data_IF_844340994391
#
_entry.id   IF_844340994391
#
_cell.length_a   1.000
_cell.length_b   1.000
_cell.length_c   1.000
_cell.angle_alpha   90.00
_cell.angle_beta   90.00
_cell.angle_gamma   90.00
#
_symmetry.space_group_name_H-M   'P 1'
#
loop_
_entity.id
_entity.type
_entity.pdbx_description
1 polymer ?
#
# COMPACT_ATOMS: atom_id res chain seq x y z
N UNK A 1 -4.89 1.59 20.04
CA UNK A 1 -4.23 0.57 18.88
C UNK A 1 -4.83 -0.52 18.66
N UNK A 2 -5.34 -1.46 17.95
CA UNK A 2 -5.00 -2.81 18.28
C UNK A 2 -3.96 -3.35 16.92
N UNK A 3 -3.19 -3.99 18.25
CA UNK A 3 -1.52 -4.44 17.43
C UNK A 3 -2.36 -5.46 15.87
N UNK A 4 -3.14 -6.12 15.80
CA UNK A 4 -4.10 -7.16 14.98
C UNK A 4 -4.57 -6.33 13.87
N UNK A 5 -4.67 -5.31 14.00
CA UNK A 5 -5.37 -4.10 12.79
C UNK A 5 -4.89 -3.19 12.24
N UNK A 6 -3.49 -3.09 12.21
CA UNK A 6 -2.45 -1.75 12.15
C UNK A 6 -2.68 -1.90 10.52
N UNK A 7 -2.88 -0.48 9.99
CA UNK A 7 -2.82 -0.44 8.89
C UNK A 7 -1.85 0.66 7.82
N UNK A 8 -1.88 0.99 6.68
CA UNK A 8 -0.72 1.64 6.31
C UNK A 8 -0.74 3.20 6.85
N UNK A 9 -2.12 3.64 7.13
CA UNK A 9 -2.08 4.99 7.24
C UNK A 9 -2.23 5.07 9.17
N UNK A 10 -1.76 4.13 9.61
CA UNK A 10 -0.90 3.83 11.15
C UNK A 10 0.35 4.48 11.01
N UNK A 11 0.84 3.77 9.96
CA UNK A 11 2.56 3.92 9.63
C UNK A 11 2.85 5.43 9.30
N UNK A 12 2.03 5.74 8.68
CA UNK A 12 2.38 6.79 7.90
C UNK A 12 1.23 7.81 7.17
N UNK A 13 0.88 9.25 7.34
CA UNK A 13 0.08 9.99 7.37
C UNK A 13 -0.15 10.05 5.95
N UNK A 14 -1.60 9.90 5.39
CA UNK A 14 -2.02 10.17 4.17
C UNK A 14 -1.12 10.98 3.11
N UNK A 15 -1.24 12.31 3.66
CA UNK A 15 -0.42 13.40 2.68
C UNK A 15 0.98 13.44 2.60
N UNK A 16 1.51 12.90 3.58
CA UNK A 16 3.30 12.29 3.66
C UNK A 16 3.62 11.27 2.52
N UNK A 17 2.55 10.20 2.41
CA UNK A 17 2.36 9.11 1.75
C UNK A 17 1.98 9.60 0.45
N UNK A 18 0.91 10.53 -0.21
CA UNK A 18 0.93 11.15 -1.30
C UNK A 18 2.03 11.90 -1.61
N UNK A 19 2.73 12.18 -1.06
CA UNK A 19 3.88 13.36 -1.42
C UNK A 19 4.85 12.76 -1.80
N UNK A 20 5.61 11.17 -1.19
CA UNK A 20 6.91 10.27 -1.05
C UNK A 20 6.10 9.71 -2.94
N UNK A 21 4.74 8.99 -2.79
CA UNK A 21 4.19 8.90 -4.19
C UNK A 21 4.48 10.23 -5.48
N UNK A 22 4.23 11.23 -5.34
CA UNK A 22 4.05 12.31 -6.22
C UNK A 22 5.34 12.02 -6.47
N UNK A 23 6.72 12.36 -5.61
CA UNK A 23 8.26 12.71 -5.96
C UNK A 23 8.67 11.42 -6.48
N UNK A 24 8.08 10.40 -6.50
CA UNK A 24 8.86 8.65 -7.28
C UNK A 24 7.82 9.30 -8.44
N UNK A 25 6.64 9.49 -8.49
CA UNK A 25 6.32 9.41 -9.98
C UNK A 25 6.98 10.64 -10.73
N UNK A 26 7.13 11.74 -10.17
CA UNK A 26 7.84 12.50 -10.68
C UNK A 26 9.38 12.14 -11.57
N UNK A 27 10.37 11.60 -10.46
CA UNK A 27 11.53 11.47 -10.80
C UNK A 27 11.55 10.38 -12.15
N UNK A 28 10.40 9.51 -11.79
CA UNK A 28 10.57 8.08 -13.06
C UNK A 28 9.86 8.88 -14.20
N UNK A 29 8.61 9.00 -14.05
CA UNK A 29 7.92 9.43 -14.76
C UNK A 29 6.77 8.19 -15.25
N UNK A 30 6.83 7.76 -14.32
CA UNK A 30 6.04 6.41 -14.50
C UNK A 30 4.25 6.65 -13.34
N UNK A 31 3.44 6.18 -13.18
CA UNK A 31 2.49 6.29 -12.32
C UNK A 31 2.84 5.49 -11.14
N UNK A 32 2.12 6.08 -10.06
CA UNK A 32 2.49 5.73 -8.69
C UNK A 32 1.05 5.70 -8.02
N UNK A 33 1.08 4.32 -6.95
CA UNK A 33 -0.60 4.82 -6.30
C UNK A 33 -0.17 3.83 -5.26
N UNK A 34 -0.69 4.43 -3.95
CA UNK A 34 -0.24 3.06 -2.77
C UNK A 34 -1.82 2.54 -2.34
N UNK A 35 -1.72 1.22 -1.86
CA UNK A 35 -3.27 0.48 -2.06
C UNK A 35 -3.21 -0.31 -0.73
N UNK A 36 -4.21 -0.60 0.08
CA UNK A 36 -4.51 -1.10 1.18
C UNK A 36 -5.17 -2.91 0.96
N UNK A 37 -5.76 -3.61 1.60
CA UNK A 37 -7.01 -4.68 1.34
C UNK A 37 -7.92 -4.21 0.65
N UNK A 38 -8.48 -3.04 1.21
CA UNK A 38 -9.12 -2.49 0.55
C UNK A 38 -9.34 -1.39 -0.94
N UNK A 39 -8.65 -1.49 -1.41
CA UNK A 39 -8.06 -0.47 -2.55
C UNK A 39 -7.01 0.27 -1.57
N UNK A 40 -7.26 1.74 -3.24
CA UNK A 40 -6.89 2.74 -3.17
C UNK A 40 -6.75 3.80 -1.46
N UNK A 41 -5.32 3.78 -1.02
CA UNK A 41 -5.37 4.34 -0.06
C UNK A 41 -4.92 6.18 -0.44
N UNK A 42 -4.74 6.37 -1.34
CA UNK A 42 -3.81 7.92 -2.26
C UNK A 42 -4.63 8.00 -3.10
N UNK A 43 -4.54 8.97 -3.97
CA UNK A 43 -4.56 9.51 -5.28
C UNK A 43 -3.32 9.14 -6.46
N UNK A 44 -4.11 8.50 -7.68
CA UNK A 44 -3.04 8.07 -8.53
C UNK A 44 -2.26 9.10 -8.84
N UNK A 45 -1.06 9.20 -8.71
CA UNK A 45 -0.08 10.28 -9.51
C UNK A 45 0.38 9.88 -10.85
N UNK A 46 0.79 10.89 -11.87
CA UNK A 46 1.17 10.39 -13.13
C UNK A 46 0.12 9.43 -13.71
N UNK A 47 -0.97 9.37 -13.57
CA UNK A 47 -1.84 8.54 -14.03
C UNK A 47 -1.72 8.54 -15.46
N UNK A 48 -2.19 7.83 -16.58
CA UNK A 48 -2.15 7.72 -18.11
C UNK A 48 -3.38 7.68 -18.27
N UNK A 49 -3.74 8.93 -19.30
CA UNK A 49 -5.14 8.89 -19.87
C UNK A 49 -5.60 7.28 -20.36
N UNK A 50 -4.65 6.40 -20.76
CA UNK A 50 -5.15 5.20 -21.68
C UNK A 50 -6.03 4.93 -20.14
N UNK A 51 -5.17 4.67 -18.83
CA UNK A 51 -5.67 4.09 -17.56
C UNK A 51 -7.01 4.85 -16.83
N UNK A 52 -6.90 6.10 -17.01
CA UNK A 52 -8.19 6.76 -16.45
C UNK A 52 -9.07 7.52 -17.45
N UNK A 53 -9.07 7.69 -18.64
CA UNK A 53 -10.31 8.08 -19.16
C UNK A 53 -11.05 7.11 -20.03
N UNK A 54 -9.97 5.66 -20.07
CA UNK A 54 -10.47 5.24 -21.03
C UNK A 54 -10.57 3.45 -20.16
N UNK A 55 -10.15 2.87 -20.29
CA UNK A 55 -9.64 1.50 -19.15
C UNK A 55 -10.42 1.71 -18.01
N UNK A 56 -10.23 2.21 -16.86
CA UNK A 56 -10.64 2.68 -15.80
C UNK A 56 -12.24 3.22 -16.09
N UNK A 57 -12.75 4.14 -17.02
CA UNK A 57 -14.11 4.31 -16.88
C UNK A 57 -15.12 3.03 -17.73
N UNK A 58 -14.63 1.65 -17.96
CA UNK A 58 -15.34 1.04 -18.01
C UNK A 58 -15.29 0.05 -17.17
N UNK A 59 -16.32 -0.34 -16.60
CA UNK A 59 -16.53 -1.67 -15.49
C UNK A 59 -15.95 -2.33 -15.60
N UNK A 60 -15.84 -3.19 -16.79
CA UNK A 60 -14.82 -4.52 -16.93
C UNK A 60 -13.71 -3.80 -16.93
N UNK A 61 -12.54 -3.00 -17.36
CA UNK A 61 -11.69 -2.66 -16.85
C UNK A 61 -11.57 -1.91 -15.83
N UNK A 62 -12.34 -1.25 -14.96
CA UNK A 62 -11.83 -0.89 -13.33
C UNK A 62 -11.85 -1.97 -12.93
N UNK A 63 -12.93 -3.27 -12.68
CA UNK A 63 -12.62 -4.36 -11.89
C UNK A 63 -11.24 -5.25 -12.28
N UNK A 64 -10.84 -5.26 -13.30
CA UNK A 64 -9.93 -6.10 -14.14
C UNK A 64 -8.31 -5.33 -13.18
N UNK A 65 -8.15 -3.46 -13.23
CA UNK A 65 -7.16 -3.09 -12.78
C UNK A 65 -7.06 -3.58 -11.34
N UNK A 66 -7.85 -3.34 -10.15
CA UNK A 66 -8.32 -3.69 -9.22
C UNK A 66 -8.27 -4.73 -9.09
N UNK A 67 -8.30 -5.95 -9.69
CA UNK A 67 -7.81 -7.19 -9.59
C UNK A 67 -6.05 -7.14 -9.61
N UNK A 68 -5.71 -6.83 -10.84
CA UNK A 68 -4.43 -6.12 -11.40
C UNK A 68 -3.22 -5.99 -9.76
N UNK A 69 -3.94 -4.67 -9.65
CA UNK A 69 -3.41 -4.13 -8.14
C UNK A 69 -3.01 -5.36 -7.06
N UNK A 70 -4.17 -5.77 -6.79
CA UNK A 70 -4.28 -6.64 -5.19
C UNK A 70 -3.23 -8.23 -5.71
N UNK A 71 -3.74 -8.39 -6.55
CA UNK A 71 -2.26 -9.36 -7.11
C UNK A 71 -0.89 -9.09 -7.24
N UNK A 72 -0.66 -7.95 -7.46
CA UNK A 72 0.63 -7.69 -7.59
C UNK A 72 1.49 -7.29 -6.34
N UNK A 73 0.33 -7.09 -5.59
CA UNK A 73 0.67 -6.38 -4.41
C UNK A 73 0.41 -7.98 -3.29
N UNK A 74 0.12 -8.79 -3.67
CA UNK A 74 -0.55 -10.18 -2.74
C UNK A 74 1.32 -10.74 -3.21
N UNK A 75 1.83 -10.89 -4.41
CA UNK A 75 2.74 -11.50 -5.10
C UNK A 75 4.24 -11.27 -4.38
N UNK A 76 4.57 -9.50 -4.12
CA UNK A 76 5.22 -9.29 -3.77
C UNK A 76 5.04 -9.47 -2.30
N UNK A 77 4.10 -9.32 -1.65
CA UNK A 77 4.22 -9.87 -0.24
C UNK A 77 4.59 -11.75 -0.12
N UNK A 78 3.92 -12.42 -0.64
CA UNK A 78 4.15 -13.16 -0.88
C UNK A 78 6.06 -13.86 -0.74
N UNK A 79 6.83 -13.02 -1.90
CA UNK A 79 7.71 -13.29 -2.06
C UNK A 79 9.30 -12.51 -1.27
N UNK A 80 8.64 -10.81 -1.50
CA UNK A 80 9.11 -10.27 0.09
C UNK A 80 10.23 -9.47 -0.73
N UNK A 81 9.91 -9.62 -2.35
CA UNK A 81 10.14 -8.75 -2.74
C UNK A 81 9.48 -8.24 -4.17
N UNK A 82 9.85 -6.88 -4.80
CA UNK A 82 8.88 -6.23 -5.59
C UNK A 82 8.56 -7.31 -7.21
N UNK A 83 7.37 -7.28 -7.20
CA UNK A 83 6.71 -8.41 -8.48
C UNK A 83 6.58 -7.16 -9.47
N UNK A 84 7.15 -7.51 -10.63
CA UNK A 84 7.06 -7.03 -11.79
C UNK A 84 6.30 -7.72 -12.87
N UNK A 85 4.74 -7.20 -13.38
CA UNK A 85 4.33 -7.94 -14.09
C UNK A 85 3.33 -7.08 -15.25
N UNK A 86 2.78 -7.82 -15.92
CA UNK A 86 1.92 -7.06 -17.26
C UNK A 86 0.48 -7.55 -16.63
N UNK A 87 -0.33 -5.99 -16.52
CA UNK A 87 -1.75 -6.14 -16.12
C UNK A 87 -2.65 -6.40 -17.12
N UNK A 88 -3.73 -6.87 -16.80
CA UNK A 88 -4.87 -7.13 -18.16
C UNK A 88 -4.78 -6.72 -19.01
N UNK A 89 -4.61 -5.21 -18.84
CA UNK A 89 -4.49 -4.09 -20.63
C UNK A 89 -3.48 -4.02 -20.80
N UNK A 90 -2.35 -4.67 -20.39
CA UNK A 90 -1.00 -4.93 -21.55
C UNK A 90 -0.41 -4.09 -21.07
N UNK A 91 -0.47 -3.01 -19.98
CA UNK A 91 0.69 -2.18 -19.68
C UNK A 91 1.37 -3.10 -18.77
N UNK A 92 2.68 -2.58 -18.10
CA UNK A 92 3.52 -3.17 -17.50
C UNK A 92 4.01 -2.42 -16.08
N UNK A 93 3.39 -3.01 -14.96
CA UNK A 93 3.26 -2.51 -13.80
C UNK A 93 4.43 -3.36 -12.91
N UNK A 94 4.04 -2.60 -11.50
CA UNK A 94 5.26 -3.36 -10.04
C UNK A 94 4.43 -3.07 -8.84
N UNK A 95 4.71 -3.50 -7.87
CA UNK A 95 4.17 -4.15 -6.85
C UNK A 95 5.58 -3.88 -5.91
N UNK A 96 5.01 -3.50 -4.35
CA UNK A 96 6.10 -3.53 -3.71
C UNK A 96 5.23 -3.70 -1.96
N UNK A 97 5.10 -4.67 -1.30
CA UNK A 97 4.98 -4.97 -0.20
C UNK A 97 5.16 -3.72 0.82
N UNK A 98 4.76 -3.21 1.80
CA UNK A 98 4.63 -2.63 3.27
C UNK A 98 4.06 -4.06 4.14
N UNK A 99 5.19 -4.42 4.60
CA UNK A 99 4.91 -5.39 5.60
C UNK A 99 5.58 -5.25 7.09
N UNK A 100 4.44 -5.56 8.40
CA UNK A 100 4.61 -4.45 9.38
C UNK A 100 4.39 -6.23 10.20
N UNK A 101 5.44 -6.23 10.62
CA UNK A 101 5.84 -7.70 11.84
C UNK A 101 5.28 -9.13 11.25
N UNK A 102 5.36 -9.38 9.93
CA UNK A 102 4.90 -10.14 9.16
C UNK A 102 3.14 -10.31 8.25
N UNK A 103 3.05 -9.16 8.54
CA UNK A 103 1.49 -8.58 8.55
C UNK A 103 1.42 -7.95 6.96
N UNK A 104 0.94 -8.11 5.84
CA UNK A 104 0.78 -7.11 4.46
C UNK A 104 -0.01 -6.45 4.69
N UNK A 105 0.20 -4.98 5.39
CA UNK A 105 -0.48 -3.91 5.67
C UNK A 105 -1.05 -3.00 3.99
N UNK A 106 -0.50 -3.13 3.67
CA UNK A 106 -0.44 -2.33 2.06
C UNK A 106 0.38 -2.69 0.97
N UNK A 107 0.30 -1.99 -0.74
CA UNK A 107 1.61 -1.95 -1.39
C UNK A 107 1.54 -0.76 -2.01
N UNK A 108 2.67 -0.50 -2.15
CA UNK A 108 3.21 0.71 -3.14
C UNK A 108 3.34 0.55 -4.57
N UNK A 109 2.67 0.93 -5.54
CA UNK A 109 1.77 0.55 -7.06
C UNK A 109 3.00 0.99 -7.77
N UNK A 110 3.55 0.79 -9.24
CA UNK A 110 4.22 1.55 -10.05
C UNK A 110 3.39 1.06 -11.57
N UNK A 111 4.38 1.92 -12.59
CA UNK A 111 3.83 1.48 -13.93
C UNK A 111 3.24 2.22 -14.54
N UNK A 112 2.54 1.64 -15.06
CA UNK A 112 1.19 2.13 -16.48
C UNK A 112 2.37 2.44 -18.26
N UNK A 113 3.52 1.45 -17.84
CA UNK A 113 4.37 2.17 -19.23
C UNK A 113 4.47 0.36 -19.83
N UNK A 114 4.88 1.01 -21.27
CA UNK A 114 5.24 -0.52 -22.05
C UNK A 114 6.74 -0.84 -22.34
N UNK A 115 7.26 -2.08 -21.97
CA UNK A 115 8.78 -1.76 -22.29
C UNK A 115 9.31 -1.65 -23.16
N UNK A 116 8.40 -2.09 -24.41
CA UNK A 116 8.70 -2.15 -26.17
C UNK A 116 7.40 -1.45 -26.91
N UNK A 117 7.43 -1.04 -28.02
CA UNK A 117 6.47 -0.65 -29.06
C UNK A 117 5.06 -1.35 -28.78
N UNK A 118 3.92 -1.19 -28.62
CA UNK A 118 2.88 -2.33 -28.36
C UNK A 118 2.80 -2.66 -29.54
N UNK A 119 2.06 -3.79 -29.53
CA UNK A 119 1.39 -5.00 -30.68
C UNK A 119 0.27 -4.66 -30.74
N UNK A 120 -0.11 -3.36 -31.81
CA UNK A 120 -1.54 -2.37 -32.04
C UNK A 120 -2.91 -3.52 -31.95
N UNK A 121 -2.45 -4.65 -32.56
CA UNK A 121 -3.40 -5.82 -32.63
C UNK A 121 -4.08 -6.05 -31.86
N UNK A 122 -3.16 -6.92 -30.98
CA UNK A 122 -3.74 -7.37 -29.25
C UNK A 122 -4.73 -6.26 -28.59
N UNK A 123 -3.71 -4.95 -28.97
CA UNK A 123 -5.09 -4.12 -27.72
C UNK A 123 -5.92 -3.57 -28.65
N UNK A 124 -5.83 -3.70 -29.88
CA UNK A 124 -7.58 -3.54 -30.56
C UNK A 124 -8.14 -4.57 -29.83
N UNK A 125 -8.16 -6.00 -29.96
CA UNK A 125 -8.79 -7.09 -29.01
C UNK A 125 -9.05 -6.60 -27.61
N UNK A 126 -8.35 -5.90 -26.81
CA UNK A 126 -8.54 -5.56 -25.86
C UNK A 126 -9.43 -4.45 -25.76
N UNK A 127 -9.81 -3.22 -26.68
CA UNK A 127 -10.85 -2.63 -26.81
C UNK A 127 -11.96 -3.15 -26.60
N UNK A 128 -11.96 -4.00 -27.65
CA UNK A 128 -13.59 -4.86 -28.05
C UNK A 128 -13.87 -5.05 -27.13
N UNK A 129 -13.03 -6.21 -25.72
CA UNK A 129 -13.64 -7.01 -24.86
C UNK A 129 -14.05 -5.49 -23.80
N UNK A 130 -13.39 -5.09 -23.87
CA UNK A 130 -13.78 -3.37 -22.70
C UNK A 130 -15.40 -2.36 -23.25
N UNK A 131 -15.40 -2.77 -24.66
CA UNK A 131 -16.60 -1.83 -25.35
C UNK A 131 -15.71 -0.28 -25.53
N UNK A 132 -14.56 -0.42 -25.72
CA UNK A 132 -14.68 0.52 -26.18
C UNK A 132 -13.74 0.95 -27.74
N UNK A 133 -13.98 2.43 -27.79
CA UNK A 133 -13.82 2.35 -29.47
C UNK A 133 -11.87 2.12 -29.68
N UNK A 134 -11.97 1.07 -30.73
CA UNK A 134 -10.59 0.92 -30.98
C UNK A 134 -9.23 1.91 -31.35
N UNK A 135 -10.09 2.88 -32.33
CA UNK A 135 -8.77 4.01 -32.96
C UNK A 135 -8.95 4.99 -31.68
N UNK A 136 -9.86 5.17 -30.61
CA UNK A 136 -9.37 6.22 -29.31
C UNK A 136 -8.58 5.19 -28.58
N UNK A 137 -8.69 4.17 -28.26
CA UNK A 137 -8.40 3.26 -27.41
C UNK A 137 -6.27 3.33 -28.09
N UNK A 138 -6.34 3.09 -29.17
CA UNK A 138 -5.00 3.06 -29.77
C UNK A 138 -3.97 4.71 -29.58
N UNK A 139 -4.96 5.40 -29.96
CA UNK A 139 -4.72 6.82 -29.67
C UNK A 139 -3.95 7.05 -28.74
N UNK A 140 -4.76 6.85 -27.11
CA UNK A 140 -4.05 6.71 -25.85
C UNK A 140 -3.02 5.89 -25.83
N UNK A 141 -3.47 4.19 -26.45
CA UNK A 141 -1.67 3.77 -26.37
C UNK A 141 -0.61 4.63 -26.63
N UNK A 142 -0.71 5.17 -27.66
CA UNK A 142 0.85 6.09 -28.70
C UNK A 142 1.10 6.79 -27.61
N UNK A 143 0.38 7.42 -26.68
CA UNK A 143 0.80 8.75 -25.45
C UNK A 143 1.64 7.84 -24.50
N UNK A 144 1.01 6.15 -24.07
CA UNK A 144 2.07 6.16 -22.97
C UNK A 144 3.53 5.83 -23.29
N UNK A 145 4.02 6.01 -22.28
CA UNK A 145 5.71 6.44 -22.54
C UNK A 145 6.33 4.79 -22.50
N UNK A 146 7.20 4.51 -22.99
CA UNK A 146 7.95 3.66 -23.61
C UNK A 146 9.23 3.79 -22.35
N UNK A 147 9.41 2.39 -21.91
CA UNK A 147 10.18 2.37 -20.56
C UNK A 147 11.49 1.36 -20.93
N UNK A 148 12.93 1.25 -21.51
CA UNK A 148 13.33 -0.03 -21.04
C UNK A 148 13.25 -0.68 -19.87
N UNK A 149 13.15 -2.28 -20.02
CA UNK A 149 12.75 -3.29 -18.75
C UNK A 149 13.64 -2.94 -17.76
N UNK A 150 15.19 -2.84 -18.25
CA UNK A 150 16.03 -2.27 -16.96
C UNK A 150 15.62 -1.15 -16.32
N UNK A 151 14.85 -0.16 -17.03
CA UNK A 151 14.78 0.87 -15.56
C UNK A 151 13.53 0.58 -15.20
N UNK A 152 12.37 -0.05 -15.60
CA UNK A 152 11.48 -0.45 -14.77
C UNK A 152 11.45 -1.00 -13.98
N UNK A 153 12.61 -2.26 -13.65
CA UNK A 153 12.92 -2.84 -12.68
C UNK A 153 13.70 -1.98 -11.86
N UNK A 154 14.73 -1.12 -12.36
CA UNK A 154 15.49 -0.36 -11.36
C UNK A 154 14.05 1.03 -10.13
N UNK A 155 13.10 1.06 -11.26
CA UNK A 155 12.40 1.92 -10.31
C UNK A 155 10.85 1.11 -9.35
N UNK A 156 11.00 -0.34 -9.82
CA UNK A 156 10.37 -1.30 -8.76
C UNK A 156 11.05 -1.59 -7.95
N UNK A 157 12.77 -1.35 -7.74
CA UNK A 157 13.36 -1.67 -7.15
C UNK A 157 13.51 -0.26 -5.69
N UNK A 158 13.41 0.97 -6.62
CA UNK A 158 13.59 1.89 -5.62
C UNK A 158 12.27 1.77 -4.51
N UNK A 159 11.13 1.60 -5.61
CA UNK A 159 9.34 1.72 -4.90
C UNK A 159 9.39 0.72 -3.16
N UNK A 160 10.25 -0.78 -3.88
CA UNK A 160 10.78 -2.12 -2.99
C UNK A 160 11.15 -1.05 -1.99
N UNK A 161 12.18 -0.23 -1.75
CA UNK A 161 13.25 0.48 -0.95
C UNK A 161 12.55 1.27 0.39
N UNK A 162 11.51 2.08 -0.59
CA UNK A 162 10.59 3.37 0.15
C UNK A 162 9.71 2.17 1.07
N UNK A 163 9.15 1.04 0.22
CA UNK A 163 8.27 0.25 0.81
C UNK A 163 9.08 -0.76 2.19
N UNK A 164 9.85 -0.49 1.99
CA UNK A 164 10.81 -1.07 3.04
C UNK A 164 11.01 -0.70 4.29
N UNK A 165 11.59 0.81 3.86
CA UNK A 165 11.24 1.77 4.92
C UNK A 165 10.19 2.12 5.38
N UNK A 166 9.13 2.23 4.82
CA UNK A 166 7.78 2.00 5.65
C UNK A 166 7.23 1.30 6.22
N UNK A 167 7.68 0.26 6.47
CA UNK A 167 7.58 -1.11 7.02
C UNK A 167 8.36 -1.40 8.32
N UNK A 168 9.54 -0.87 7.91
CA UNK A 168 10.90 -0.58 9.11
C UNK A 168 9.87 0.59 10.11
N UNK A 169 9.36 1.80 9.42
CA UNK A 169 8.55 2.49 10.74
C UNK A 169 7.57 2.03 11.30
N UNK A 170 6.57 1.11 10.48
CA UNK A 170 5.63 0.76 11.07
C UNK A 170 5.86 -0.35 12.04
N UNK A 171 7.05 -0.84 12.18
CA UNK A 171 7.30 -1.76 13.38
C UNK A 171 7.56 -0.99 14.23
N UNK A 172 8.76 -0.18 14.15
CA UNK A 172 9.34 0.54 15.45
C UNK A 172 7.63 1.61 15.99
N UNK A 173 6.78 2.12 14.98
CA UNK A 173 5.81 2.32 16.06
C UNK A 173 4.89 1.62 16.74
N UNK A 174 4.59 -0.31 16.17
CA UNK A 174 3.64 -0.84 16.34
C UNK A 174 4.59 -1.59 18.11
N UNK A 175 6.22 -1.23 17.95
CA UNK A 175 6.78 -1.36 19.62
C UNK A 175 6.53 -0.44 20.63
N UNK A 176 6.78 0.69 20.10
CA UNK A 176 6.10 1.90 21.46
C UNK A 176 4.93 1.91 21.33
N UNK A 177 3.90 1.55 21.02
CA UNK A 177 2.55 1.18 21.16
C UNK A 177 2.80 -0.26 22.28
N UNK A 178 2.85 -1.08 22.25
CA UNK A 178 3.24 -1.96 22.89
C UNK A 178 4.06 -1.93 24.06
N UNK A 179 5.18 -1.38 24.59
CA UNK A 179 6.04 -0.69 25.59
C UNK A 179 4.77 0.21 26.29
N UNK A 180 4.22 1.43 25.71
CA UNK A 180 3.38 2.31 26.23
C UNK A 180 2.23 1.24 27.20
N UNK A 181 1.49 0.45 26.05
CA UNK A 181 0.50 -0.50 26.54
C UNK A 181 0.99 -1.12 28.00
N UNK A 182 1.93 -1.60 27.80
CA UNK A 182 2.36 -2.34 29.34
C UNK A 182 2.65 -1.42 29.94
N UNK A 183 3.20 -0.11 30.12
CA UNK A 183 3.26 0.42 31.14
C UNK A 183 2.36 0.61 32.11
N UNK A 184 1.29 1.15 30.87
CA UNK A 184 -0.19 1.43 31.47
C UNK A 184 -1.01 0.29 32.11
N UNK A 185 -0.84 -0.61 31.47
CA UNK A 185 -1.04 -2.06 32.81
C UNK A 185 -0.33 -1.91 34.06
N UNK A 186 0.69 -1.96 33.88
CA UNK A 186 1.96 -2.01 34.70
C UNK A 186 0.86 -1.35 36.20
N UNK A 187 1.02 0.21 35.57
CA UNK A 187 0.53 1.55 36.65
C UNK A 187 -0.67 0.92 37.10
N UNK A 188 -1.66 0.73 36.35
CA UNK A 188 -2.92 0.12 36.63
C UNK A 188 -2.81 -1.28 37.58
N UNK A 189 -2.35 -2.18 37.76
CA UNK A 189 -1.66 -3.25 38.89
C UNK A 189 -1.16 -2.45 39.51
N UNK A 190 -0.70 -1.79 39.72
CA UNK A 190 -0.01 -0.92 41.20
C UNK A 190 -0.87 -0.46 41.92
N UNK A 191 -1.41 0.39 41.06
CA UNK A 191 -2.46 1.35 41.99
C UNK A 191 -3.93 0.42 42.40
N UNK A 192 -4.01 -0.72 41.76
CA UNK A 192 -4.84 -1.67 42.46
C UNK A 192 -4.39 -2.03 43.96
N UNK A 193 -3.32 -2.36 43.54
CA UNK A 193 -2.47 -3.41 45.11
C UNK A 193 -2.36 -2.27 45.92
N UNK A 194 -1.92 -0.76 45.39
CA UNK A 194 -2.05 0.19 46.90
C UNK A 194 -3.30 0.06 47.32
N UNK A 195 -3.97 0.15 46.55
CA UNK A 195 -5.80 0.61 47.26
C UNK A 195 -6.04 -0.65 47.93
N UNK A 196 -5.88 -2.05 47.94
CA UNK A 196 -5.62 -3.14 48.73
C UNK A 196 -5.42 -2.89 50.12
N UNK A 197 -3.95 -2.50 49.76
CA UNK A 197 -2.95 -2.31 50.97
C UNK A 197 -3.67 -1.38 52.06
N UNK A 198 -4.09 0.03 51.53
CA UNK A 198 -4.73 0.77 52.62
C UNK A 198 -5.77 0.40 53.13
N UNK A 199 -6.89 -0.47 52.28
CA UNK A 199 -8.07 -1.15 52.61
C UNK A 199 -7.58 -1.98 53.65
N UNK A 200 -6.54 -2.91 53.90
CA UNK A 200 -6.03 -3.81 54.71
C UNK A 200 -5.49 -3.37 55.91
N UNK A 201 -4.78 -2.47 55.74
CA UNK A 201 -4.39 -1.22 57.20
C UNK A 201 -5.47 -0.76 57.68
N UNK A 202 -6.73 -0.20 57.02
CA UNK A 202 -7.56 0.33 57.48
C UNK A 202 -8.62 -0.71 58.33
N UNK A 203 -8.69 -1.77 57.83
CA UNK A 203 -9.28 -2.91 58.69
C UNK A 203 -8.68 -3.12 60.26
N UNK A 204 -6.70 -2.95 59.77
CA UNK A 204 -6.19 -3.61 60.84
C UNK A 204 -6.05 -2.74 62.07
N UNK A 205 -6.26 -1.10 62.08
CA UNK A 205 -6.73 0.13 62.68
C UNK A 205 -7.47 0.23 63.00
N UNK A 206 -8.61 -0.28 62.29
CA UNK A 206 -10.01 -0.74 63.13
C UNK A 206 -9.77 -1.60 64.60
N UNK A 207 -9.34 -2.78 64.19
CA UNK A 207 -9.50 -4.08 64.82
C UNK A 207 -8.68 -4.05 66.41
N UNK A 208 -7.88 -2.36 65.84
CA UNK A 208 -6.57 -2.53 67.14
C UNK A 208 -7.61 -1.29 68.38
N UNK A 209 -8.46 -0.69 67.85
CA UNK A 209 -9.03 0.72 68.83
C UNK A 209 -10.49 0.07 69.73
N UNK A 210 -10.75 -1.56 69.21
CA UNK A 210 -12.02 -2.19 69.61
C UNK A 210 -11.32 -2.92 70.80
#
# INVERSE_FOLDING_TARGET
MDIENITLLDVIDRRTLQNLQDAFAAATGMAALATDENGPVTEGSNFTDFCMKLTRKSRVGAEQCNRCDLKGGEEASRTGKPSVYYCSNGLMDFAAPVIVNGKHIGSLIGGQVLPEAPDEAKFRKIADELGIDQDEYIAALKKVKIVPKRQIEAAANLLWQMANSLSEVGYERLVAIESQKNKENTVKVVDQKFDEIDSRMGDVVANIQN
#
